data_IF_006130896717
#
_entry.id   IF_006130896717
#
_cell.length_a   1.000
_cell.length_b   1.000
_cell.length_c   1.000
_cell.angle_alpha   90.00
_cell.angle_beta   90.00
_cell.angle_gamma   90.00
#
_symmetry.space_group_name_H-M   'P 1'
#
loop_
_entity.id
_entity.type
_entity.pdbx_description
1 polymer ?
#
# COMPACT_ATOMS: atom_id res chain seq x y z
N UNK A 1 8.57 -25.59 -0.95
CA UNK A 1 7.01 -25.98 -1.27
C UNK A 1 6.91 -25.07 -2.15
N UNK A 2 7.21 -25.18 -3.57
CA UNK A 2 6.84 -24.02 -4.59
C UNK A 2 5.00 -23.78 -4.76
N UNK A 3 4.46 -22.81 -4.34
CA UNK A 3 3.60 -22.65 -4.55
C UNK A 3 2.88 -22.64 -6.65
N UNK A 4 2.58 -24.03 -6.63
CA UNK A 4 2.07 -24.04 -8.16
C UNK A 4 1.08 -23.16 -8.12
N UNK A 5 1.07 -22.29 -9.04
CA UNK A 5 -0.37 -21.38 -9.40
C UNK A 5 -1.24 -22.39 -10.29
N UNK A 6 -2.53 -21.70 -9.77
CA UNK A 6 -3.96 -23.18 -10.47
C UNK A 6 -3.86 -22.75 -11.88
N UNK A 7 -4.38 -24.05 -12.68
CA UNK A 7 -4.44 -24.27 -13.40
C UNK A 7 -5.63 -23.28 -14.12
N UNK A 8 -5.40 -22.42 -15.36
CA UNK A 8 -6.58 -21.48 -15.78
C UNK A 8 -7.94 -22.26 -15.83
N UNK A 9 -7.95 -23.74 -16.07
CA UNK A 9 -9.10 -24.37 -16.32
C UNK A 9 -10.07 -24.47 -14.70
N UNK A 10 -9.46 -23.71 -13.75
CA UNK A 10 -10.39 -24.03 -12.24
C UNK A 10 -11.09 -23.16 -12.12
N UNK A 11 -12.04 -23.31 -11.47
CA UNK A 11 -13.25 -22.77 -11.54
C UNK A 11 -13.12 -21.68 -10.63
N UNK A 12 -11.98 -21.37 -9.95
CA UNK A 12 -11.76 -20.00 -9.12
C UNK A 12 -10.67 -18.97 -10.28
N UNK A 13 -10.56 -19.46 -11.70
CA UNK A 13 -9.90 -18.34 -12.36
C UNK A 13 -10.46 -17.82 -13.36
N UNK A 14 -10.73 -16.53 -13.03
CA UNK A 14 -11.32 -15.32 -13.39
C UNK A 14 -11.08 -14.94 -14.80
N UNK A 15 -11.59 -15.11 -15.78
CA UNK A 15 -10.94 -14.72 -17.10
C UNK A 15 -10.85 -12.16 -16.60
N UNK A 16 -11.49 -11.96 -15.64
CA UNK A 16 -11.44 -10.58 -15.44
C UNK A 16 -10.07 -10.27 -14.58
N UNK A 17 -9.13 -9.86 -15.23
CA UNK A 17 -7.95 -9.15 -14.43
C UNK A 17 -8.24 -9.04 -13.13
N UNK A 18 -9.14 -7.45 -13.02
CA UNK A 18 -9.51 -6.52 -12.49
C UNK A 18 -10.37 -7.96 -11.35
N UNK A 19 -10.74 -8.48 -11.33
CA UNK A 19 -11.61 -9.26 -10.33
C UNK A 19 -10.24 -10.20 -9.94
N UNK A 20 -9.57 -10.84 -10.62
CA UNK A 20 -8.24 -11.48 -9.55
C UNK A 20 -7.27 -10.42 -8.91
N UNK A 21 -6.85 -9.29 -9.46
CA UNK A 21 -6.15 -8.13 -8.87
C UNK A 21 -7.09 -8.13 -7.16
N UNK A 22 -8.05 -8.01 -7.09
CA UNK A 22 -8.86 -7.48 -5.84
C UNK A 22 -9.10 -8.86 -5.48
N UNK A 23 -9.31 -9.99 -5.58
CA UNK A 23 -9.09 -11.11 -4.62
C UNK A 23 -7.86 -11.50 -4.06
N UNK A 24 -6.84 -11.48 -4.93
CA UNK A 24 -5.14 -11.30 -4.22
C UNK A 24 -4.93 -10.34 -3.47
N UNK A 25 -5.52 -9.06 -3.32
CA UNK A 25 -5.30 -7.89 -2.69
C UNK A 25 -6.21 -7.93 -1.25
N UNK A 26 -7.65 -8.34 -1.26
CA UNK A 26 -7.62 -9.19 -0.22
C UNK A 26 -7.30 -9.78 0.67
N UNK A 27 -6.68 -10.90 -0.15
CA UNK A 27 -6.46 -11.84 0.58
C UNK A 27 -4.81 -11.64 1.32
N UNK A 28 -4.04 -10.65 0.46
CA UNK A 28 -2.71 -10.08 0.78
C UNK A 28 -2.96 -9.40 2.15
N UNK A 29 -4.35 -8.80 2.34
CA UNK A 29 -4.32 -7.67 3.54
C UNK A 29 -4.79 -8.68 4.64
N UNK A 30 -5.59 -9.18 4.42
CA UNK A 30 -6.10 -10.42 5.46
C UNK A 30 -4.77 -10.74 6.12
N UNK A 31 -3.62 -11.37 5.31
CA UNK A 31 -2.62 -12.08 6.00
C UNK A 31 -1.36 -10.44 6.46
N UNK A 32 -1.77 -9.73 5.79
CA UNK A 32 -0.95 -8.94 6.91
C UNK A 32 -1.67 -8.13 7.41
N UNK A 33 -2.28 -7.95 8.07
CA UNK A 33 -3.46 -7.52 8.88
C UNK A 33 -3.02 -8.18 10.24
N UNK A 34 -3.03 -9.42 10.01
CA UNK A 34 -2.72 -10.62 10.75
C UNK A 34 -1.25 -10.47 11.55
N UNK A 35 -0.25 -10.49 10.41
CA UNK A 35 1.05 -10.04 10.48
C UNK A 35 1.36 -8.64 11.55
N UNK A 36 0.65 -7.73 11.44
CA UNK A 36 0.65 -6.61 12.31
C UNK A 36 -0.16 -5.84 13.51
N UNK A 37 -1.26 -7.44 13.55
CA UNK A 37 -1.87 -7.28 14.51
C UNK A 37 -1.10 -6.82 16.38
N UNK A 38 0.27 -7.88 16.38
CA UNK A 38 1.08 -7.31 17.47
C UNK A 38 1.52 -5.73 17.78
N UNK A 39 1.46 -5.18 16.24
CA UNK A 39 1.99 -3.85 16.60
C UNK A 39 0.72 -3.25 16.92
N UNK A 40 -0.40 -3.23 16.63
CA UNK A 40 -1.88 -2.51 16.68
C UNK A 40 -2.01 -1.61 15.40
N UNK A 41 -1.41 -2.68 14.28
CA UNK A 41 -1.75 -1.67 12.89
C UNK A 41 -2.39 -2.74 12.16
N UNK A 42 -3.31 -2.16 11.31
CA UNK A 42 -3.67 -2.94 9.91
C UNK A 42 -2.95 -2.72 8.70
N UNK A 43 -2.85 -3.34 7.56
CA UNK A 43 -1.68 -3.54 6.49
C UNK A 43 -2.07 -1.92 5.93
N UNK A 44 -2.88 -1.35 5.42
CA UNK A 44 -3.66 0.16 5.24
C UNK A 44 -2.92 1.23 5.87
N UNK A 45 -2.83 0.88 7.25
CA UNK A 45 -2.33 1.72 8.42
C UNK A 45 -0.70 1.75 8.22
N UNK A 46 -0.19 0.57 8.01
CA UNK A 46 1.55 0.91 8.12
C UNK A 46 1.97 1.15 6.94
N UNK A 47 1.40 0.34 5.40
CA UNK A 47 1.47 1.29 4.33
C UNK A 47 1.29 2.70 4.27
N UNK A 48 0.46 3.23 4.71
CA UNK A 48 0.33 5.22 5.14
C UNK A 48 1.74 5.55 5.92
N UNK A 49 1.97 4.71 6.82
CA UNK A 49 3.25 5.54 7.84
C UNK A 49 4.49 4.98 6.84
N UNK A 50 4.65 4.00 6.04
CA UNK A 50 5.41 3.57 5.26
C UNK A 50 5.99 4.78 4.36
N UNK A 51 4.77 5.58 3.60
CA UNK A 51 5.07 6.23 2.34
C UNK A 51 4.95 7.83 3.34
N UNK A 52 4.51 7.97 4.33
CA UNK A 52 5.16 9.17 4.79
C UNK A 52 6.32 8.93 5.74
N UNK A 53 7.01 8.25 5.97
CA UNK A 53 8.26 8.19 6.71
C UNK A 53 8.96 8.34 5.19
N UNK A 54 8.80 7.91 4.04
CA UNK A 54 9.94 7.60 2.55
C UNK A 54 10.24 9.50 1.86
N UNK A 55 8.56 9.54 1.89
CA UNK A 55 8.53 11.16 1.66
C UNK A 55 8.90 12.05 2.19
N UNK A 56 8.87 11.94 3.64
CA UNK A 56 9.43 12.71 4.28
C UNK A 56 8.77 14.14 4.06
N UNK A 57 7.31 14.13 5.28
CA UNK A 57 6.61 15.00 5.38
C UNK A 57 6.08 15.85 3.81
N UNK A 58 5.54 14.84 3.07
CA UNK A 58 4.69 14.97 1.70
C UNK A 58 3.25 15.88 2.15
N UNK A 59 3.20 16.58 0.78
CA UNK A 59 1.87 17.39 0.60
C UNK A 59 0.99 15.94 0.80
N UNK A 60 -0.89 16.34 1.00
CA UNK A 60 -1.48 15.66 1.28
C UNK A 60 -1.81 14.85 -0.66
N UNK A 61 -1.83 15.94 -1.27
CA UNK A 61 -1.78 15.94 -2.27
C UNK A 61 -0.94 14.65 -3.08
N UNK A 62 0.35 14.95 -3.16
CA UNK A 62 1.55 14.42 -3.48
C UNK A 62 1.47 12.35 -2.96
N UNK A 63 1.28 12.21 -1.56
CA UNK A 63 0.56 11.44 -1.14
C UNK A 63 -0.54 10.59 -1.10
N UNK A 64 -1.33 11.64 -2.02
CA UNK A 64 -2.52 10.54 -2.65
C UNK A 64 -2.63 10.13 -3.62
N UNK A 65 -1.26 10.91 -4.80
CA UNK A 65 -0.49 10.46 -6.07
C UNK A 65 0.01 9.15 -5.74
N UNK A 66 0.77 9.68 -5.10
CA UNK A 66 1.64 8.18 -4.68
C UNK A 66 0.90 6.90 -4.41
N UNK A 67 -0.24 7.11 -3.61
CA UNK A 67 -1.38 5.84 -3.27
C UNK A 67 -2.39 5.56 -4.47
N UNK A 68 -2.38 6.32 -5.16
CA UNK A 68 -3.69 5.85 -6.93
C UNK A 68 -4.56 5.87 -5.47
N UNK A 69 -4.76 7.98 -5.02
CA UNK A 69 -6.15 7.60 -4.11
C UNK A 69 -6.80 9.10 -4.26
N UNK A 70 -7.84 9.48 -4.23
CA UNK A 70 -8.22 10.64 -3.83
C UNK A 70 -8.10 11.17 -2.74
N UNK A 71 -8.20 12.20 -2.36
CA UNK A 71 -7.84 13.54 -1.44
C UNK A 71 -8.92 13.11 -0.42
N UNK A 72 -9.94 12.37 -0.84
CA UNK A 72 -10.86 12.14 0.22
C UNK A 72 -10.77 11.06 1.03
N UNK A 73 -10.70 10.05 -0.03
CA UNK A 73 -10.31 8.21 0.66
C UNK A 73 -9.00 8.99 1.14
N UNK A 74 -8.11 9.18 0.52
CA UNK A 74 -6.70 9.36 1.65
C UNK A 74 -7.22 10.29 3.06
N UNK A 75 -7.80 11.44 3.20
CA UNK A 75 -8.31 11.87 4.52
C UNK A 75 -9.32 10.75 5.30
N UNK A 76 -10.31 9.90 4.90
CA UNK A 76 -10.16 9.08 5.84
C UNK A 76 -9.80 8.25 5.99
N UNK A 77 -8.82 8.05 5.24
CA UNK A 77 -7.67 6.67 5.64
C UNK A 77 -6.53 6.92 6.39
N UNK A 78 -6.32 8.30 6.89
CA UNK A 78 -5.29 9.38 7.43
C UNK A 78 -6.05 9.53 9.12
N UNK A 79 -7.64 9.54 9.43
CA UNK A 79 -8.15 9.92 10.38
C UNK A 79 -7.63 8.76 11.12
N UNK A 80 -7.30 7.77 11.19
CA UNK A 80 -7.65 7.24 12.07
C UNK A 80 -5.84 7.45 13.44
N UNK A 81 -5.11 7.28 12.05
CA UNK A 81 -3.67 7.95 12.21
C UNK A 81 -3.12 8.96 12.88
N UNK A 82 -4.13 10.15 12.92
CA UNK A 82 -4.18 11.37 13.27
C UNK A 82 -5.29 11.16 15.01
N UNK A 83 -6.41 10.56 14.99
CA UNK A 83 -6.72 10.16 16.24
C UNK A 83 -5.98 9.42 17.22
N UNK A 84 -4.57 8.48 16.37
CA UNK A 84 -3.97 7.54 16.96
C UNK A 84 -2.82 8.58 17.95
N UNK A 85 -2.83 9.79 17.27
CA UNK A 85 -1.60 10.75 17.60
C UNK A 85 -0.37 10.11 16.93
N UNK A 86 -0.42 9.25 15.92
CA UNK A 86 0.75 8.89 15.17
C UNK A 86 1.59 9.78 13.69
N UNK A 87 0.06 10.35 13.40
CA UNK A 87 0.01 11.41 12.61
C UNK A 87 -0.24 12.89 12.77
N UNK A 88 0.62 14.33 11.77
CA UNK A 88 -0.02 15.19 12.32
C UNK A 88 -0.46 15.72 10.79
N UNK A 89 -1.16 16.33 10.79
CA UNK A 89 -1.95 17.67 9.52
C UNK A 89 -1.37 18.83 10.05
N UNK A 90 -0.04 19.48 9.11
CA UNK A 90 0.40 20.67 9.54
C UNK A 90 0.18 21.89 8.34
N UNK A 91 -0.39 22.89 8.44
CA UNK A 91 -0.47 23.66 6.95
C UNK A 91 1.23 24.14 6.29
N UNK A 92 0.98 23.34 4.91
CA UNK A 92 2.43 23.77 4.62
C UNK A 92 2.63 25.50 4.54
N UNK A 93 4.65 25.91 4.65
CA UNK A 93 4.45 27.31 5.26
C UNK A 93 4.72 27.93 3.99
N UNK A 94 4.90 27.60 2.54
CA UNK A 94 4.58 27.82 1.39
C UNK A 94 3.44 28.17 0.48
N UNK A 95 2.26 27.66 0.76
CA UNK A 95 1.12 27.26 0.90
C UNK A 95 0.44 26.83 1.46
N UNK A 96 -0.50 28.20 2.47
CA UNK A 96 -1.30 28.19 3.12
C UNK A 96 -2.74 26.90 2.90
N UNK A 97 -2.78 27.05 1.59
CA UNK A 97 -4.25 26.17 1.15
C UNK A 97 -3.88 24.69 1.24
N UNK A 98 -2.68 24.31 1.16
CA UNK A 98 -1.95 22.50 1.37
C UNK A 98 -1.83 22.52 3.09
N UNK A 99 -1.91 21.18 2.89
CA UNK A 99 -0.97 20.59 4.51
C UNK A 99 -0.27 19.39 4.28
N UNK A 100 0.70 19.03 4.84
CA UNK A 100 1.70 18.06 5.30
C UNK A 100 1.40 16.72 5.98
N UNK A 101 1.61 16.09 5.74
CA UNK A 101 1.08 15.01 6.96
C UNK A 101 2.80 14.39 7.33
N UNK A 102 2.77 14.62 8.80
CA UNK A 102 4.03 14.31 9.02
C UNK A 102 3.63 13.17 10.48
N UNK A 103 4.96 12.29 10.57
CA UNK A 103 4.77 11.06 11.64
C UNK A 103 5.16 11.85 12.81
N UNK A 104 4.88 11.80 14.00
CA UNK A 104 4.87 12.13 15.07
C UNK A 104 6.00 11.11 15.32
N UNK A 105 6.62 11.60 16.79
CA UNK A 105 7.56 10.72 17.29
C UNK A 105 7.10 9.51 17.67
N UNK A 106 5.43 9.08 18.21
CA UNK A 106 4.92 7.82 18.69
C UNK A 106 4.91 7.71 17.55
N UNK A 107 4.49 7.84 16.06
CA UNK A 107 4.28 7.45 14.46
C UNK A 107 5.41 7.01 14.04
N UNK A 108 6.85 7.48 14.46
CA UNK A 108 7.96 7.06 13.66
C UNK A 108 8.68 5.80 14.64
N UNK A 109 8.20 5.77 15.93
CA UNK A 109 8.51 4.24 16.83
C UNK A 109 7.74 3.59 16.51
N UNK A 110 6.33 3.11 16.22
CA UNK A 110 5.49 2.23 15.58
C UNK A 110 5.55 2.02 14.24
N UNK A 111 5.99 2.96 13.25
CA UNK A 111 6.09 3.07 12.14
C UNK A 111 7.93 1.88 12.11
N UNK A 112 8.30 2.20 12.39
CA UNK A 112 9.78 1.52 13.08
C UNK A 112 9.75 0.13 13.62
N UNK A 113 8.86 -0.21 14.55
CA UNK A 113 8.24 -1.69 14.97
C UNK A 113 7.76 -2.25 13.98
N UNK A 114 6.78 -1.88 13.28
CA UNK A 114 6.23 -2.88 12.10
C UNK A 114 6.73 -3.26 10.52
N UNK A 115 8.06 -1.89 11.06
CA UNK A 115 8.86 -2.40 9.30
C UNK A 115 9.65 -3.44 9.83
N UNK A 116 9.97 -3.91 11.07
CA UNK A 116 10.27 -5.36 11.03
C UNK A 116 9.62 -6.61 10.58
N UNK A 117 8.49 -6.44 11.06
CA UNK A 117 7.12 -7.31 10.32
C UNK A 117 7.20 -7.14 9.26
N UNK A 118 6.88 -6.04 8.47
CA UNK A 118 7.06 -6.13 6.83
C UNK A 118 8.26 -6.69 6.35
N UNK A 119 9.86 -6.33 6.53
CA UNK A 119 10.53 -7.18 6.68
C UNK A 119 10.90 -8.82 6.30
N UNK A 120 10.30 -9.26 7.75
CA UNK A 120 10.29 -10.87 7.28
C UNK A 120 9.13 -11.49 7.00
N UNK A 121 7.60 -10.46 6.65
CA UNK A 121 6.88 -10.71 5.70
C UNK A 121 7.40 -10.59 4.02
N UNK A 122 8.07 -9.66 3.87
CA UNK A 122 8.93 -9.88 2.57
C UNK A 122 9.71 -11.34 2.43
N UNK A 123 10.47 -11.72 3.20
CA UNK A 123 11.04 -12.88 3.27
C UNK A 123 10.14 -13.94 3.28
N UNK A 124 9.10 -14.47 3.64
CA UNK A 124 8.25 -15.06 3.55
C UNK A 124 7.65 -14.99 2.37
N UNK A 125 6.95 -14.09 1.77
CA UNK A 125 6.81 -14.13 0.06
C UNK A 125 7.62 -14.25 -1.02
N UNK A 126 9.13 -13.76 -1.12
CA UNK A 126 9.28 -14.74 -1.64
C UNK A 126 10.27 -15.76 -1.29
N UNK A 127 9.92 -16.34 -0.35
CA UNK A 127 10.61 -17.82 -0.22
C UNK A 127 8.67 -18.72 -0.91
N UNK A 128 7.78 -18.15 -0.40
CA UNK A 128 6.95 -18.68 -0.97
C UNK A 128 6.59 -18.71 -2.26
N UNK A 129 6.71 -17.96 -2.80
CA UNK A 129 6.26 -17.49 -4.35
C UNK A 129 7.19 -17.53 -5.20
N UNK A 130 8.75 -17.51 -4.75
CA UNK A 130 10.24 -17.24 -5.55
C UNK A 130 10.60 -15.44 -5.87
N UNK A 131 11.89 -15.74 -6.07
CA UNK A 131 12.46 -14.08 -5.78
C UNK A 131 12.10 -13.69 -6.91
N UNK A 132 12.41 -14.22 -8.23
CA UNK A 132 12.36 -13.68 -9.52
C UNK A 132 10.65 -13.52 -9.60
N UNK A 133 10.35 -14.42 -9.31
CA UNK A 133 8.75 -13.88 -9.63
C UNK A 133 8.27 -12.70 -8.65
N UNK A 134 8.40 -13.04 -7.51
CA UNK A 134 8.28 -11.75 -6.55
C UNK A 134 8.54 -10.05 -7.03
N UNK A 135 9.82 -10.19 -7.50
CA UNK A 135 10.26 -9.07 -8.74
C UNK A 135 9.24 -8.91 -9.95
N UNK A 136 8.96 -9.94 -10.22
CA UNK A 136 8.07 -9.79 -11.66
C UNK A 136 6.79 -8.87 -11.07
N UNK A 137 6.46 -9.69 -10.23
CA UNK A 137 4.61 -9.53 -9.74
C UNK A 137 5.05 -7.59 -9.47
N UNK A 138 5.56 -7.64 -8.68
CA UNK A 138 6.37 -5.57 -8.42
C UNK A 138 6.43 -4.46 -9.72
N UNK A 139 7.01 -5.23 -10.55
CA UNK A 139 6.98 -5.12 -11.82
C UNK A 139 5.56 -4.59 -12.73
N UNK A 140 5.21 -5.93 -12.88
CA UNK A 140 3.65 -5.92 -13.12
C UNK A 140 2.90 -4.90 -12.71
N UNK A 141 2.54 -5.18 -11.15
CA UNK A 141 1.63 -4.30 -10.39
C UNK A 141 1.87 -2.28 -10.52
N UNK A 142 3.22 -2.56 -10.41
CA UNK A 142 3.83 -0.85 -10.41
C UNK A 142 3.57 -0.48 -11.56
N UNK A 143 3.20 -1.30 -12.89
CA UNK A 143 3.14 -1.13 -14.49
C UNK A 143 1.75 -0.23 -14.25
N UNK A 144 1.03 -1.50 -13.83
CA UNK A 144 -0.58 -1.48 -13.60
C UNK A 144 -1.07 -0.18 -12.53
N UNK A 145 -0.39 0.57 -11.72
CA UNK A 145 -0.63 1.09 -11.01
C UNK A 145 -0.54 2.86 -11.83
N UNK A 146 0.23 2.85 -13.15
CA UNK A 146 0.82 3.46 -13.71
C UNK A 146 -0.63 4.68 -14.19
N UNK A 147 -0.21 5.74 -14.66
CA UNK A 147 -1.44 6.58 -15.54
C UNK A 147 -1.21 6.59 -16.79
N UNK A 148 0.38 6.03 -17.56
CA UNK A 148 0.04 5.46 -18.65
C UNK A 148 -0.61 4.01 -19.44
N UNK A 149 -0.73 3.03 -18.14
CA UNK A 149 -1.52 2.07 -18.35
C UNK A 149 -2.63 2.55 -18.67
N UNK A 150 -3.10 3.16 -17.28
CA UNK A 150 -4.63 3.70 -17.27
C UNK A 150 -5.40 4.47 -18.69
N UNK A 151 -4.22 5.59 -19.33
CA UNK A 151 -4.52 5.76 -20.71
C UNK A 151 -4.94 5.07 -21.48
N UNK A 152 -3.56 3.97 -21.54
CA UNK A 152 -3.98 3.16 -22.37
C UNK A 152 -5.09 2.16 -22.83
N UNK A 153 -5.69 2.26 -21.84
CA UNK A 153 -6.99 1.00 -21.39
C UNK A 153 -7.90 2.13 -21.82
N UNK A 154 -8.40 3.30 -21.72
CA UNK A 154 -9.23 4.37 -21.91
C UNK A 154 -9.33 4.98 -23.41
N UNK A 155 -7.83 4.72 -23.77
CA UNK A 155 -8.06 5.22 -25.36
C UNK A 155 -8.43 4.52 -26.19
N UNK A 156 -9.75 4.24 -26.18
CA UNK A 156 -10.25 3.31 -27.24
C UNK A 156 -10.02 4.24 -28.64
N UNK A 157 -9.79 3.54 -29.82
CA UNK A 157 -9.55 4.19 -30.99
C UNK A 157 -11.12 4.18 -31.74
#
# INVERSE_FOLDING_TARGET
>A
MKCVPPSPDSPQASSCANGAVRRASRRLGQIYDEAFAPCGLKATQYSLLSHIARADQPKMRDLALSLVMDLSALGHTLKPLVRDGLVLLQVDELDRRSRRVLLTEDGRRKYEEARQVSLQMAIRFEQAFGEEETLQLRKTLDFIASDDFAQSLLSSD
#
